data_IF_683675700524
#
_entry.id   IF_683675700524
#
_cell.length_a   1.000
_cell.length_b   1.000
_cell.length_c   1.000
_cell.angle_alpha   90.00
_cell.angle_beta   90.00
_cell.angle_gamma   90.00
#
_symmetry.space_group_name_H-M   'P 1'
#
loop_
_entity.id
_entity.type
_entity.pdbx_description
1 polymer ?
#
# COMPACT_ATOMS: atom_id res chain seq x y z
N UNK A 1 -74.97 41.82 -8.05
CA UNK A 1 -75.29 40.50 -8.11
C UNK A 1 -75.24 40.22 -6.10
N UNK A 2 -76.01 39.25 -5.78
CA UNK A 2 -76.11 38.90 -4.48
C UNK A 2 -75.35 37.27 -4.62
N UNK A 3 -75.34 36.84 -3.87
CA UNK A 3 -75.03 36.93 -2.20
C UNK A 3 -73.80 35.30 -1.66
N UNK A 4 -74.16 35.26 -0.43
CA UNK A 4 -74.16 33.51 0.66
C UNK A 4 -72.66 32.73 -0.18
N UNK A 5 -72.07 31.96 1.08
CA UNK A 5 -72.68 31.94 2.41
C UNK A 5 -71.92 29.78 2.55
N UNK A 6 -71.29 29.19 3.69
CA UNK A 6 -71.44 30.56 5.00
C UNK A 6 -69.76 28.86 5.44
N UNK A 7 -69.86 29.56 6.95
CA UNK A 7 -68.84 28.58 8.17
C UNK A 7 -69.03 27.44 8.39
N UNK A 8 -67.90 26.40 8.55
CA UNK A 8 -68.26 25.10 9.81
C UNK A 8 -66.86 24.54 9.08
N UNK A 9 -65.66 23.85 10.43
CA UNK A 9 -65.73 24.36 11.79
C UNK A 9 -65.89 22.84 12.30
N UNK A 10 -65.05 22.71 13.40
CA UNK A 10 -64.47 21.65 14.10
C UNK A 10 -64.85 19.73 13.43
N UNK A 11 -64.11 18.87 14.13
CA UNK A 11 -63.52 18.50 15.39
C UNK A 11 -61.81 17.52 15.13
N UNK A 12 -61.53 18.06 16.10
CA UNK A 12 -60.97 17.35 17.45
C UNK A 12 -60.64 16.22 17.92
N UNK A 13 -59.91 15.89 19.02
CA UNK A 13 -59.03 14.59 19.62
C UNK A 13 -58.21 13.86 18.41
N UNK A 14 -56.96 13.50 19.07
CA UNK A 14 -56.03 13.30 20.08
C UNK A 14 -56.39 11.78 20.46
N UNK A 15 -55.38 11.06 20.68
CA UNK A 15 -54.80 9.79 20.70
C UNK A 15 -53.43 9.76 20.75
N UNK A 16 -52.95 8.88 22.18
CA UNK A 16 -51.21 9.28 22.21
C UNK A 16 -50.98 7.68 21.00
N UNK A 17 -49.73 7.80 20.27
CA UNK A 17 -49.24 6.13 19.91
C UNK A 17 -49.12 5.75 21.12
N UNK A 18 -49.38 4.41 21.29
CA UNK A 18 -48.25 2.89 22.11
C UNK A 18 -47.60 2.58 21.19
N UNK A 19 -46.25 2.02 21.91
CA UNK A 19 -45.53 1.44 20.74
C UNK A 19 -46.64 0.23 20.75
N UNK A 20 -45.43 -0.87 19.57
CA UNK A 20 -45.08 -2.05 19.78
C UNK A 20 -44.31 -1.92 18.25
N UNK A 21 -43.78 -3.24 18.69
CA UNK A 21 -42.74 -4.06 17.81
C UNK A 21 -41.29 -3.64 17.47
N UNK A 22 -40.27 -4.57 17.12
CA UNK A 22 -39.19 -4.49 17.25
C UNK A 22 -39.10 -3.84 15.90
N UNK A 23 -38.00 -3.01 15.39
CA UNK A 23 -37.34 -2.75 14.05
C UNK A 23 -36.83 -4.41 13.70
N UNK A 24 -37.75 -4.46 12.33
CA UNK A 24 -37.62 -5.42 11.56
C UNK A 24 -36.02 -6.01 11.28
N UNK A 25 -35.39 -7.21 10.98
CA UNK A 25 -34.49 -7.41 10.37
C UNK A 25 -33.52 -6.44 9.71
N UNK A 26 -32.84 -5.88 9.77
CA UNK A 26 -31.65 -5.47 9.01
C UNK A 26 -30.46 -6.39 8.28
N UNK A 27 -31.48 -6.53 7.07
CA UNK A 27 -30.93 -7.66 5.97
C UNK A 27 -29.30 -6.63 5.40
N UNK A 28 -28.42 -6.80 5.85
CA UNK A 28 -27.08 -6.50 5.26
C UNK A 28 -27.11 -6.30 3.41
N UNK A 29 -27.78 -4.71 3.10
CA UNK A 29 -27.68 -4.80 1.51
C UNK A 29 -26.01 -4.67 1.54
N UNK A 30 -25.59 -5.84 1.19
CA UNK A 30 -23.95 -5.85 0.51
C UNK A 30 -24.11 -5.13 -1.27
N UNK A 31 -24.42 -3.82 -1.24
CA UNK A 31 -24.22 -3.01 -2.33
C UNK A 31 -22.93 -3.20 -2.99
N UNK A 32 -22.14 -3.92 -3.11
CA UNK A 32 -20.60 -4.23 -3.35
C UNK A 32 -20.26 -3.30 -4.45
N UNK A 33 -19.70 -2.17 -4.62
CA UNK A 33 -20.01 -0.92 -5.84
C UNK A 33 -18.74 -1.46 -6.73
N UNK A 34 -19.56 -2.31 -7.95
CA UNK A 34 -18.41 -2.83 -9.02
C UNK A 34 -18.09 -1.68 -9.77
N UNK A 35 -18.05 -0.44 -9.24
CA UNK A 35 -17.16 0.57 -9.96
C UNK A 35 -15.92 0.89 -9.53
N UNK A 36 -14.94 0.49 -10.02
CA UNK A 36 -13.32 0.59 -9.51
C UNK A 36 -13.36 1.82 -9.23
N UNK A 37 -13.03 2.58 -8.41
CA UNK A 37 -12.56 4.27 -8.73
C UNK A 37 -12.08 4.83 -9.95
N UNK A 38 -11.94 5.48 -10.16
CA UNK A 38 -11.52 6.24 -11.80
C UNK A 38 -9.82 6.33 -11.04
N UNK A 39 -9.07 6.03 -12.14
CA UNK A 39 -7.80 6.16 -11.93
C UNK A 39 -7.11 7.38 -11.63
N UNK A 40 -5.77 7.84 -10.73
CA UNK A 40 -5.67 9.34 -11.09
C UNK A 40 -5.34 10.13 -12.08
N UNK A 41 -5.48 11.08 -11.99
CA UNK A 41 -5.05 11.79 -13.60
C UNK A 41 -4.53 11.86 -14.62
N UNK A 42 -2.93 11.55 -14.10
CA UNK A 42 -1.87 10.99 -15.03
C UNK A 42 -1.47 9.65 -15.65
N UNK A 43 -2.64 8.73 -14.96
CA UNK A 43 -3.00 7.08 -15.71
C UNK A 43 -3.95 7.15 -16.80
N UNK A 44 -4.93 8.11 -16.47
CA UNK A 44 -5.84 8.42 -17.79
C UNK A 44 -4.74 8.96 -19.13
N UNK A 45 -4.04 10.02 -18.65
CA UNK A 45 -3.42 10.29 -19.28
C UNK A 45 -2.25 9.27 -20.05
N UNK A 46 -1.72 8.50 -19.71
CA UNK A 46 -0.68 6.96 -19.85
C UNK A 46 -1.39 5.83 -20.53
N UNK A 47 -2.78 5.61 -20.07
CA UNK A 47 -3.42 4.34 -20.93
C UNK A 47 -4.54 4.56 -22.19
N UNK A 48 -4.98 6.06 -21.66
CA UNK A 48 -6.11 6.11 -22.24
C UNK A 48 -7.43 5.98 -21.48
N UNK A 49 -8.71 6.49 -22.45
CA UNK A 49 -9.84 6.20 -21.98
C UNK A 49 -10.23 4.29 -21.70
N UNK A 50 -11.01 3.91 -21.35
CA UNK A 50 -11.18 2.95 -21.03
C UNK A 50 -11.79 2.12 -22.38
N UNK A 51 -11.17 1.29 -23.25
CA UNK A 51 -12.12 0.23 -24.18
C UNK A 51 -13.64 0.14 -23.50
N UNK A 52 -14.52 -0.16 -24.71
CA UNK A 52 -15.97 -0.18 -24.26
C UNK A 52 -16.23 -1.72 -23.95
N UNK A 53 -16.87 -1.49 -22.62
CA UNK A 53 -17.48 -3.03 -22.26
C UNK A 53 -18.53 -3.56 -22.21
N UNK A 54 -18.73 -4.61 -23.55
CA UNK A 54 -19.96 -5.33 -23.39
C UNK A 54 -19.92 -6.23 -22.21
N UNK A 55 -20.94 -6.51 -21.60
CA UNK A 55 -21.32 -7.38 -20.79
C UNK A 55 -21.22 -8.96 -21.03
N UNK A 56 -20.27 -10.01 -20.82
CA UNK A 56 -20.08 -11.56 -20.92
C UNK A 56 -21.49 -12.22 -20.02
N UNK A 57 -21.66 -13.38 -20.97
CA UNK A 57 -22.04 -14.46 -20.38
C UNK A 57 -21.84 -14.87 -19.11
N UNK A 58 -20.37 -14.60 -18.59
CA UNK A 58 -19.67 -14.46 -17.21
C UNK A 58 -20.48 -14.00 -16.58
N UNK A 59 -20.91 -12.58 -16.39
CA UNK A 59 -21.04 -11.21 -16.06
C UNK A 59 -22.23 -11.48 -15.52
N UNK A 60 -23.41 -12.24 -16.17
CA UNK A 60 -24.85 -12.34 -16.47
C UNK A 60 -24.73 -13.69 -15.32
N UNK A 61 -24.08 -14.92 -15.13
CA UNK A 61 -24.58 -15.86 -14.72
C UNK A 61 -24.53 -16.23 -13.38
N UNK A 62 -24.09 -15.08 -12.55
CA UNK A 62 -24.61 -14.60 -11.25
C UNK A 62 -23.37 -15.63 -10.52
N UNK A 63 -23.53 -14.89 -9.22
CA UNK A 63 -22.36 -14.95 -8.09
C UNK A 63 -22.29 -17.00 -8.06
N UNK A 64 -23.44 -17.38 -7.57
CA UNK A 64 -23.39 -18.90 -7.35
C UNK A 64 -23.26 -19.71 -9.11
N UNK A 65 -24.02 -19.75 -9.63
CA UNK A 65 -24.28 -20.32 -10.48
C UNK A 65 -23.12 -20.09 -11.59
N UNK A 66 -23.25 -19.23 -12.11
CA UNK A 66 -22.11 -18.90 -12.88
C UNK A 66 -20.58 -18.90 -12.70
N UNK A 67 -20.04 -19.00 -11.17
CA UNK A 67 -19.11 -18.68 -10.70
C UNK A 67 -18.30 -20.38 -10.32
N UNK A 68 -18.97 -21.30 -9.69
CA UNK A 68 -18.95 -22.47 -9.08
C UNK A 68 -19.45 -23.70 -10.05
N UNK A 69 -20.22 -23.61 -10.57
CA UNK A 69 -21.36 -24.50 -11.80
C UNK A 69 -20.88 -23.92 -13.21
N UNK A 70 -19.86 -22.64 -13.17
CA UNK A 70 -19.81 -22.29 -15.17
C UNK A 70 -21.07 -22.70 -15.87
N UNK A 71 -21.96 -22.46 -15.34
CA UNK A 71 -23.30 -22.75 -16.44
C UNK A 71 -23.11 -21.82 -17.62
N UNK A 72 -22.39 -20.84 -17.59
CA UNK A 72 -22.05 -19.72 -19.20
C UNK A 72 -21.21 -20.16 -19.99
N UNK A 73 -20.73 -21.87 -19.72
CA UNK A 73 -19.93 -22.42 -20.65
C UNK A 73 -20.50 -23.31 -21.39
N UNK A 74 -21.96 -23.79 -21.05
CA UNK A 74 -22.76 -24.77 -21.48
C UNK A 74 -23.20 -24.76 -22.94
N UNK A 75 -23.36 -23.38 -23.63
CA UNK A 75 -23.35 -23.44 -25.05
C UNK A 75 -22.42 -23.37 -25.63
N UNK A 76 -20.97 -22.97 -25.39
CA UNK A 76 -19.96 -22.86 -25.82
C UNK A 76 -19.80 -24.45 -25.92
N UNK A 77 -19.47 -25.33 -24.90
CA UNK A 77 -19.00 -26.47 -25.14
C UNK A 77 -19.99 -27.42 -25.67
N UNK A 78 -21.23 -27.04 -25.98
CA UNK A 78 -22.06 -27.46 -27.29
C UNK A 78 -21.74 -26.98 -28.38
N UNK A 79 -21.14 -25.87 -29.23
CA UNK A 79 -20.48 -25.82 -30.40
C UNK A 79 -19.16 -26.05 -30.25
N UNK A 80 -18.32 -26.01 -29.41
CA UNK A 80 -17.12 -27.28 -29.39
C UNK A 80 -17.30 -28.69 -30.11
N UNK A 81 -18.28 -29.30 -29.12
CA UNK A 81 -18.70 -30.71 -29.61
C UNK A 81 -19.17 -30.61 -30.80
N UNK A 82 -19.77 -29.59 -31.58
CA UNK A 82 -19.91 -29.78 -32.98
C UNK A 82 -18.83 -28.82 -34.16
N UNK A 83 -17.79 -28.74 -33.48
CA UNK A 83 -16.47 -28.09 -34.36
C UNK A 83 -17.35 -26.37 -35.05
N UNK A 84 -18.24 -25.89 -34.36
CA UNK A 84 -18.74 -24.72 -34.83
C UNK A 84 -18.16 -23.35 -34.25
N UNK A 85 -16.36 -23.69 -33.11
CA UNK A 85 -16.24 -22.78 -32.63
C UNK A 85 -15.32 -21.92 -33.27
N UNK A 86 -16.02 -20.60 -33.47
CA UNK A 86 -14.74 -19.75 -34.20
C UNK A 86 -14.50 -18.94 -33.05
N UNK A 87 -13.00 -17.86 -33.19
CA UNK A 87 -12.42 -17.43 -32.88
C UNK A 87 -13.07 -15.87 -32.05
N UNK A 88 -14.32 -16.13 -33.78
CA UNK A 88 -14.74 -14.72 -32.64
C UNK A 88 -16.53 -14.94 -31.32
N UNK A 89 -16.34 -15.91 -31.78
CA UNK A 89 -17.44 -16.98 -30.59
C UNK A 89 -16.91 -17.07 -29.29
N UNK A 90 -15.75 -17.30 -29.19
CA UNK A 90 -15.29 -16.94 -27.69
C UNK A 90 -15.61 -16.10 -26.78
N UNK A 91 -15.57 -16.49 -25.30
CA UNK A 91 -15.84 -14.88 -24.56
C UNK A 91 -14.93 -14.27 -24.36
N UNK A 92 -15.01 -13.08 -24.14
CA UNK A 92 -13.95 -12.06 -23.85
C UNK A 92 -13.66 -11.81 -22.61
N UNK A 93 -12.20 -11.73 -22.32
CA UNK A 93 -12.05 -11.69 -20.93
C UNK A 93 -12.95 -10.35 -20.03
N UNK A 94 -13.97 -10.58 -18.71
CA UNK A 94 -14.64 -9.94 -18.12
C UNK A 94 -13.55 -8.38 -17.70
N UNK A 95 -14.50 -7.58 -17.24
CA UNK A 95 -14.25 -6.14 -17.19
C UNK A 95 -12.53 -6.28 -16.24
N UNK A 96 -12.60 -6.63 -14.99
CA UNK A 96 -12.13 -6.54 -14.25
C UNK A 96 -10.27 -7.12 -14.56
N UNK A 97 -10.99 -8.50 -16.19
CA UNK A 97 -9.20 -9.30 -15.95
C UNK A 97 -8.64 -8.42 -17.71
N UNK A 98 -9.59 -7.55 -17.76
CA UNK A 98 -8.97 -7.13 -19.45
C UNK A 98 -7.43 -6.54 -18.97
N UNK A 99 -6.61 -7.00 -19.97
CA UNK A 99 -5.17 -5.95 -19.47
C UNK A 99 -5.47 -4.37 -19.41
N UNK A 100 -5.85 -3.64 -19.87
CA UNK A 100 -5.82 -2.06 -19.53
C UNK A 100 -6.20 -2.10 -18.09
N UNK A 101 -7.12 -2.94 -17.38
CA UNK A 101 -8.17 -2.77 -15.96
C UNK A 101 -7.14 -3.14 -15.11
N UNK A 102 -6.18 -4.39 -15.31
CA UNK A 102 -5.50 -5.05 -14.91
C UNK A 102 -4.03 -4.11 -14.81
N UNK A 103 -3.51 -3.27 -16.04
CA UNK A 103 -2.33 -2.87 -15.91
C UNK A 103 -2.69 -1.55 -15.44
N UNK A 104 -3.93 -0.66 -15.37
CA UNK A 104 -4.38 0.46 -14.57
C UNK A 104 -4.13 0.44 -13.15
N UNK A 105 -4.68 -0.62 -12.61
CA UNK A 105 -4.51 -1.29 -11.39
C UNK A 105 -3.05 -1.27 -10.42
N UNK A 106 -2.37 -2.20 -11.63
CA UNK A 106 -0.75 -2.50 -11.27
C UNK A 106 -0.37 -1.16 -11.08
N UNK A 107 -0.45 -0.36 -12.34
CA UNK A 107 0.50 0.80 -12.33
C UNK A 107 -0.01 2.07 -11.26
N UNK A 108 -1.58 2.26 -10.70
CA UNK A 108 -1.80 2.79 -9.48
C UNK A 108 -1.03 2.42 -8.01
N UNK A 109 -0.60 0.86 -8.18
CA UNK A 109 -0.04 0.01 -7.13
C UNK A 109 1.59 0.73 -7.13
N UNK A 110 2.21 0.85 -8.17
CA UNK A 110 3.26 1.17 -8.64
C UNK A 110 3.60 2.17 -8.40
N UNK A 111 2.67 3.52 -8.89
CA UNK A 111 2.66 4.94 -8.23
C UNK A 111 2.80 5.11 -7.19
N UNK A 112 1.65 4.52 -6.05
CA UNK A 112 1.91 3.96 -4.85
C UNK A 112 3.12 4.27 -3.97
N UNK A 113 3.17 2.98 -4.31
CA UNK A 113 4.98 2.29 -3.70
C UNK A 113 5.83 3.87 -4.19
N UNK A 114 5.95 3.98 -5.71
CA UNK A 114 7.10 5.14 -5.83
C UNK A 114 6.91 6.06 -5.27
N UNK A 115 5.34 7.04 -5.06
CA UNK A 115 5.39 8.13 -4.02
C UNK A 115 5.41 8.26 -2.57
N UNK A 116 5.47 7.08 -2.27
CA UNK A 116 5.56 6.20 -0.65
C UNK A 116 7.26 6.56 -0.81
N UNK A 117 8.12 5.71 -1.28
CA UNK A 117 9.42 5.74 -1.77
C UNK A 117 10.30 6.89 -1.87
N UNK A 118 9.61 7.88 -2.99
CA UNK A 118 10.26 9.25 -2.32
C UNK A 118 9.18 10.45 -1.77
N UNK A 119 8.64 9.78 -0.47
CA UNK A 119 7.73 10.79 0.52
C UNK A 119 8.63 11.54 1.16
N UNK A 120 10.00 11.33 1.69
CA UNK A 120 11.14 12.23 2.38
C UNK A 120 11.47 13.04 1.24
N UNK A 121 11.76 13.15 0.03
CA UNK A 121 12.08 14.48 -0.76
C UNK A 121 11.66 15.19 -0.56
N UNK A 122 10.05 15.29 -0.47
CA UNK A 122 9.69 16.58 0.35
C UNK A 122 9.40 17.83 1.70
N UNK A 123 10.86 16.59 2.29
CA UNK A 123 11.00 16.87 3.65
C UNK A 123 12.66 17.35 3.58
N UNK A 124 13.42 17.63 2.45
CA UNK A 124 14.57 18.13 2.16
C UNK A 124 14.73 19.41 2.92
N UNK A 125 15.56 20.18 3.70
CA UNK A 125 15.45 21.28 4.58
C UNK A 125 14.84 20.85 6.32
N UNK A 126 14.15 19.75 6.33
CA UNK A 126 13.94 19.40 7.88
C UNK A 126 14.85 19.14 9.28
N UNK A 127 14.21 19.61 10.49
CA UNK A 127 14.78 19.06 11.67
C UNK A 127 15.11 17.39 11.51
N UNK A 128 16.07 17.18 11.82
CA UNK A 128 16.41 14.97 12.16
C UNK A 128 17.40 15.09 13.45
N UNK A 129 17.23 14.13 13.54
CA UNK A 129 18.06 13.11 14.70
C UNK A 129 18.14 11.55 14.04
N UNK A 130 19.23 10.91 14.66
CA UNK A 130 19.32 9.21 14.48
C UNK A 130 18.49 8.54 15.77
N UNK A 131 17.96 7.68 15.37
CA UNK A 131 17.11 6.97 16.48
C UNK A 131 17.56 6.62 17.63
N UNK A 132 18.63 6.53 17.63
CA UNK A 132 19.82 5.83 19.34
C UNK A 132 20.30 7.13 20.13
N UNK A 133 19.88 8.21 19.81
CA UNK A 133 21.23 9.50 20.30
C UNK A 133 20.00 11.00 19.99
N UNK A 134 18.91 10.74 21.11
CA UNK A 134 18.17 12.24 21.14
C UNK A 134 18.90 13.21 21.45
N UNK A 135 20.54 13.47 21.60
CA UNK A 135 21.22 14.37 21.49
C UNK A 135 21.52 14.87 19.80
N UNK A 136 21.39 14.14 19.27
CA UNK A 136 21.96 14.12 17.43
C UNK A 136 21.05 14.76 16.85
N UNK A 137 21.36 16.22 16.51
CA UNK A 137 20.48 17.02 15.92
C UNK A 137 20.89 17.74 14.84
N UNK A 138 20.63 17.64 13.15
CA UNK A 138 21.20 17.67 11.90
C UNK A 138 19.91 18.23 10.96
N UNK A 139 19.96 18.59 9.65
CA UNK A 139 19.26 18.86 8.64
C UNK A 139 18.90 17.78 7.89
N UNK A 140 18.14 17.39 7.10
CA UNK A 140 18.05 16.59 5.96
C UNK A 140 18.46 17.31 4.80
N UNK A 141 19.63 17.13 4.22
CA UNK A 141 20.08 17.19 2.77
C UNK A 141 19.37 16.63 1.42
N UNK A 142 19.36 15.60 1.77
CA UNK A 142 19.06 14.04 0.45
C UNK A 142 18.75 13.11 0.93
N UNK A 143 18.11 12.51 -0.04
CA UNK A 143 17.17 11.40 0.22
C UNK A 143 17.72 10.58 -0.98
N UNK A 144 17.96 9.33 -1.29
CA UNK A 144 18.54 8.67 -2.35
C UNK A 144 18.85 7.28 -2.01
N UNK A 145 19.01 6.39 -3.03
CA UNK A 145 20.27 5.29 -3.16
C UNK A 145 21.56 5.23 -3.72
N UNK A 146 22.48 5.08 -2.22
CA UNK A 146 23.45 5.07 -2.71
C UNK A 146 24.22 3.85 -3.30
N UNK A 147 25.18 3.94 -4.77
CA UNK A 147 25.35 2.90 -5.54
C UNK A 147 26.53 2.25 -4.93
N UNK A 148 27.49 3.04 -4.02
CA UNK A 148 28.41 2.25 -4.03
C UNK A 148 28.53 1.30 -2.38
N UNK A 149 27.19 1.27 -1.81
CA UNK A 149 27.01 1.16 -0.76
C UNK A 149 26.11 -0.18 -1.09
N UNK A 150 26.34 -0.92 -2.38
CA UNK A 150 25.78 -2.45 -2.33
C UNK A 150 24.88 -3.18 -1.91
N UNK A 151 23.58 -2.43 -1.47
CA UNK A 151 22.59 -2.62 -1.31
C UNK A 151 21.05 -1.88 -1.74
N UNK A 152 20.82 -2.66 -2.91
CA UNK A 152 19.88 -2.55 -4.20
C UNK A 152 18.55 -2.22 -3.22
N UNK A 153 17.52 -1.22 -3.64
CA UNK A 153 16.36 -1.30 -2.88
C UNK A 153 16.24 -0.34 -1.32
N UNK A 154 17.48 -0.32 -0.57
CA UNK A 154 17.59 0.82 0.06
C UNK A 154 17.44 1.87 -0.32
N UNK A 155 17.08 2.95 1.09
CA UNK A 155 17.50 4.45 1.19
C UNK A 155 18.35 5.22 2.27
N UNK A 156 18.87 5.97 1.74
CA UNK A 156 20.14 6.62 2.48
C UNK A 156 19.35 8.02 2.69
N UNK A 157 19.88 8.47 4.06
CA UNK A 157 19.83 10.45 4.52
C UNK A 157 20.77 10.84 4.23
N UNK A 158 21.03 11.86 3.75
CA UNK A 158 22.07 13.10 3.68
C UNK A 158 21.89 13.74 4.89
N UNK A 159 22.70 13.85 5.41
CA UNK A 159 21.97 14.66 6.62
C UNK A 159 23.43 15.52 7.09
N UNK A 160 22.98 16.92 6.95
CA UNK A 160 24.30 17.98 7.68
C UNK A 160 24.03 18.42 9.31
N UNK A 161 24.82 17.73 9.92
CA UNK A 161 24.80 17.58 11.52
C UNK A 161 25.26 18.99 12.16
N UNK A 162 24.33 19.37 13.30
CA UNK A 162 25.06 20.54 13.88
C UNK A 162 25.39 20.17 15.03
N UNK A 163 25.39 18.47 15.95
CA UNK A 163 25.36 18.00 16.95
C UNK A 163 25.32 16.45 15.95
N UNK A 164 26.37 15.59 15.57
CA UNK A 164 27.25 14.49 15.01
C UNK A 164 26.77 13.62 16.22
N UNK A 165 26.29 12.61 15.50
CA UNK A 165 25.58 11.43 16.71
C UNK A 165 27.15 11.19 17.46
N UNK A 166 26.82 11.21 19.01
CA UNK A 166 28.13 10.68 19.72
C UNK A 166 28.37 9.48 19.99
N UNK A 167 27.17 8.64 19.27
CA UNK A 167 27.31 7.09 19.71
C UNK A 167 27.33 6.18 18.40
N UNK A 168 27.74 5.77 17.66
CA UNK A 168 27.23 4.77 16.26
C UNK A 168 27.08 3.20 17.02
N UNK A 169 26.19 2.55 16.49
CA UNK A 169 26.29 1.36 16.93
C UNK A 169 26.90 0.73 15.66
N UNK A 170 28.11 -0.59 16.01
CA UNK A 170 28.76 -0.79 15.25
C UNK A 170 28.41 -1.92 14.65
N UNK A 171 28.42 -2.06 12.97
CA UNK A 171 28.23 -2.71 12.09
C UNK A 171 28.50 -3.57 12.34
N UNK A 172 27.69 -4.55 13.57
CA UNK A 172 28.20 -6.01 13.71
C UNK A 172 27.64 -6.77 11.93
N UNK A 173 28.97 -7.23 11.55
CA UNK A 173 28.92 -8.01 10.24
C UNK A 173 28.50 -9.65 10.53
N UNK A 174 27.03 -10.05 11.15
CA UNK A 174 26.68 -11.06 11.99
C UNK A 174 25.18 -11.00 11.87
N UNK A 175 23.96 -10.82 10.96
CA UNK A 175 22.92 -11.00 11.76
C UNK A 175 22.44 -12.20 12.62
N UNK A 176 22.97 -13.12 12.63
CA UNK A 176 22.95 -14.51 13.73
C UNK A 176 24.18 -14.19 14.93
N UNK A 177 23.88 -14.47 16.29
CA UNK A 177 24.87 -14.86 17.15
C UNK A 177 25.82 -13.78 17.83
N UNK A 178 25.48 -12.63 17.20
CA UNK A 178 25.76 -11.62 17.58
C UNK A 178 25.53 -10.42 18.88
N UNK A 179 24.30 -10.66 18.99
CA UNK A 179 23.23 -9.73 19.64
C UNK A 179 23.63 -9.81 21.44
N UNK A 180 23.63 -11.40 21.76
CA UNK A 180 24.52 -11.72 23.26
C UNK A 180 25.80 -10.94 23.85
N UNK A 181 26.92 -10.73 22.88
CA UNK A 181 27.61 -10.54 23.43
C UNK A 181 28.20 -8.94 23.36
N UNK A 182 27.93 -8.21 22.20
CA UNK A 182 27.99 -6.88 22.41
C UNK A 182 27.40 -5.50 22.67
N UNK A 183 26.95 -5.90 24.27
CA UNK A 183 26.37 -5.33 25.34
C UNK A 183 27.07 -3.79 25.45
N UNK A 184 27.61 -3.34 24.85
CA UNK A 184 28.18 -2.03 25.42
C UNK A 184 29.16 -1.45 24.85
N UNK A 185 29.77 -1.59 23.97
CA UNK A 185 31.28 -0.86 23.49
C UNK A 185 30.70 -0.16 22.26
N UNK A 186 30.76 0.87 22.19
CA UNK A 186 30.57 2.27 21.11
C UNK A 186 31.55 1.91 20.08
N UNK A 187 31.15 1.67 18.95
CA UNK A 187 31.96 1.73 17.62
C UNK A 187 32.80 2.97 17.46
N UNK A 188 34.09 2.83 16.62
CA UNK A 188 34.35 4.22 16.17
C UNK A 188 33.38 4.29 15.10
N UNK A 189 33.90 5.92 14.43
CA UNK A 189 33.12 5.93 13.44
C UNK A 189 33.65 4.91 12.00
N UNK A 190 32.97 4.42 11.27
CA UNK A 190 33.37 3.64 9.96
C UNK A 190 33.67 4.91 9.29
N UNK A 191 35.01 4.25 8.43
CA UNK A 191 36.19 5.12 7.52
C UNK A 191 35.37 5.06 6.21
N UNK A 192 34.55 3.88 6.07
CA UNK A 192 33.64 4.14 4.89
C UNK A 192 32.06 3.54 4.51
N UNK A 193 31.46 3.69 4.01
CA UNK A 193 30.11 3.20 4.10
C UNK A 193 28.71 3.70 5.27
N UNK A 194 27.78 3.35 5.54
CA UNK A 194 27.10 4.17 6.39
C UNK A 194 27.27 4.86 7.61
N UNK A 195 26.68 6.12 7.46
CA UNK A 195 27.29 6.85 8.86
C UNK A 195 29.28 7.17 8.71
N UNK A 196 29.54 7.06 7.50
CA UNK A 196 30.90 7.28 8.03
C UNK A 196 31.04 9.24 7.45
N UNK A 197 31.69 9.80 7.80
CA UNK A 197 32.12 11.21 7.75
C UNK A 197 32.40 11.37 6.17
N UNK A 198 32.22 12.16 5.68
CA UNK A 198 32.04 13.09 4.28
C UNK A 198 31.53 14.26 3.44
N UNK A 199 32.33 14.87 2.81
CA UNK A 199 32.02 15.90 2.12
C UNK A 199 30.91 16.04 1.01
N UNK A 200 29.95 15.50 1.15
CA UNK A 200 28.95 15.45 0.53
C UNK A 200 28.68 14.52 -1.29
N UNK A 201 30.55 14.09 -0.96
CA UNK A 201 30.41 13.21 -1.97
C UNK A 201 30.91 11.87 -1.75
N UNK A 202 30.20 10.68 -2.16
CA UNK A 202 30.61 9.00 -1.47
C UNK A 202 31.30 8.38 -2.44
N UNK A 203 32.54 7.59 -2.53
CA UNK A 203 33.38 7.03 -3.08
C UNK A 203 33.21 7.52 -4.93
N UNK A 204 33.12 8.73 -5.15
CA UNK A 204 33.03 9.37 -6.19
C UNK A 204 32.11 9.71 -7.10
N UNK A 205 30.98 9.54 -6.32
CA UNK A 205 28.88 9.89 -6.14
C UNK A 205 29.06 11.35 -5.07
N UNK A 206 28.80 12.23 -5.85
CA UNK A 206 28.43 13.56 -5.09
C UNK A 206 26.64 13.45 -5.04
N UNK A 207 26.63 13.69 -3.97
CA UNK A 207 24.70 13.66 -3.44
C UNK A 207 24.82 14.76 -2.53
N UNK A 208 24.96 15.66 -2.61
CA UNK A 208 24.59 17.25 -2.27
C UNK A 208 25.35 17.78 -1.56
N UNK A 209 25.18 19.20 -1.74
CA UNK A 209 26.48 20.47 -1.21
C UNK A 209 26.45 20.51 0.22
N UNK A 210 27.33 20.96 1.23
CA UNK A 210 27.15 21.55 2.45
C UNK A 210 26.61 23.13 2.32
N UNK A 211 26.27 23.48 3.57
CA UNK A 211 25.59 24.55 3.56
C UNK A 211 26.59 25.95 3.93
N UNK A 212 27.52 25.28 5.27
CA UNK A 212 28.80 25.64 5.84
C UNK A 212 30.08 24.58 5.92
N UNK A 213 31.30 25.08 5.39
CA UNK A 213 32.02 24.02 4.93
C UNK A 213 33.10 23.28 6.28
N UNK A 214 32.54 23.51 7.30
CA UNK A 214 32.78 22.79 8.94
C UNK A 214 31.43 22.10 9.07
N UNK A 215 30.67 21.47 8.45
CA UNK A 215 29.81 21.22 9.13
C UNK A 215 30.10 19.54 8.78
N UNK A 216 29.79 18.61 9.52
CA UNK A 216 29.62 17.14 9.74
C UNK A 216 28.30 16.47 8.46
N UNK A 217 29.14 15.79 7.35
CA UNK A 217 27.91 15.03 6.48
C UNK A 217 27.62 13.56 6.80
N UNK A 218 26.79 13.26 6.95
CA UNK A 218 26.59 11.36 6.81
C UNK A 218 25.47 11.29 5.88
N UNK A 219 25.92 10.22 5.27
CA UNK A 219 24.84 9.44 4.76
C UNK A 219 24.36 7.96 5.89
N UNK A 220 23.15 7.98 6.60
CA UNK A 220 22.45 7.81 7.75
C UNK A 220 21.74 6.50 6.59
N UNK A 221 20.87 5.49 6.97
CA UNK A 221 19.87 4.82 6.43
C UNK A 221 18.68 5.75 6.93
N UNK A 222 17.72 5.62 5.94
CA UNK A 222 16.32 5.97 6.26
C UNK A 222 15.95 5.29 7.22
N UNK A 223 15.86 3.87 7.73
CA UNK A 223 15.22 3.09 9.06
C UNK A 223 15.70 4.00 9.83
N UNK A 224 16.73 4.60 10.25
CA UNK A 224 17.38 4.94 11.40
C UNK A 224 17.35 6.67 11.59
N UNK A 225 16.68 6.92 10.88
CA UNK A 225 16.54 8.73 11.01
C UNK A 225 15.04 9.16 11.34
N UNK A 226 14.95 10.26 12.22
CA UNK A 226 13.85 10.67 12.48
C UNK A 226 13.77 12.18 12.79
N UNK A 227 12.47 12.44 12.25
CA UNK A 227 12.22 13.94 11.89
C UNK A 227 12.05 14.34 13.38
N UNK A 228 12.67 15.67 13.61
CA UNK A 228 12.48 16.08 14.74
C UNK A 228 11.31 17.67 14.37
N UNK A 229 10.28 17.51 14.88
CA UNK A 229 9.59 18.60 15.02
C UNK A 229 9.74 19.45 15.94
N UNK A 230 9.86 21.01 15.95
CA UNK A 230 10.08 21.86 15.70
C UNK A 230 9.64 22.34 17.72
N UNK A 231 11.08 21.91 18.72
CA UNK A 231 11.81 22.92 19.22
C UNK A 231 12.59 23.76 19.45
N UNK A 232 11.79 25.33 19.04
CA UNK A 232 12.38 26.05 18.75
C UNK A 232 12.89 26.99 20.36
N UNK A 233 14.03 26.33 20.57
CA UNK A 233 14.84 27.12 21.24
C UNK A 233 14.86 26.99 22.96
N UNK A 234 13.50 26.59 23.80
CA UNK A 234 12.84 26.14 24.93
C UNK A 234 13.38 24.78 25.42
N UNK A 235 14.75 24.84 26.25
CA UNK A 235 15.10 23.34 26.80
C UNK A 235 14.13 22.73 28.02
N UNK A 236 12.97 22.60 27.92
CA UNK A 236 12.49 21.92 29.30
C UNK A 236 11.32 20.64 29.09
N UNK A 237 10.96 20.67 27.61
CA UNK A 237 10.18 19.12 27.58
C UNK A 237 10.62 18.04 27.11
N UNK A 238 10.73 16.81 27.70
CA UNK A 238 10.99 15.65 27.40
C UNK A 238 9.57 15.49 26.61
N UNK A 239 9.15 15.65 25.88
CA UNK A 239 7.84 15.27 24.83
C UNK A 239 8.26 13.96 24.44
N UNK A 240 7.56 12.37 24.68
CA UNK A 240 7.69 11.27 24.03
C UNK A 240 7.76 11.31 22.62
N UNK A 241 9.09 11.03 21.65
CA UNK A 241 8.74 10.64 20.67
C UNK A 241 8.20 9.83 19.95
N UNK A 242 7.30 9.33 20.35
CA UNK A 242 6.14 8.65 20.40
C UNK A 242 4.66 9.51 20.06
N UNK A 243 4.44 10.52 20.68
CA UNK A 243 3.73 12.02 20.74
C UNK A 243 3.81 12.60 19.77
N UNK A 244 5.32 13.55 19.42
CA UNK A 244 5.44 13.71 18.34
C UNK A 244 5.65 12.92 16.53
N UNK A 245 5.81 12.14 16.70
CA UNK A 245 4.92 11.14 15.85
C UNK A 245 3.86 11.23 14.91
N UNK A 246 2.90 11.58 15.97
CA UNK A 246 1.53 11.57 15.52
C UNK A 246 1.07 13.19 14.83
N UNK A 247 1.86 14.18 15.22
CA UNK A 247 2.17 15.23 14.26
C UNK A 247 2.83 15.29 12.89
N UNK A 248 3.29 14.55 13.06
CA UNK A 248 3.98 14.28 11.17
C UNK A 248 2.74 13.25 10.61
N UNK A 249 3.08 13.72 9.35
CA UNK A 249 1.74 13.36 8.35
C UNK A 249 2.39 11.62 7.92
N UNK A 250 1.53 10.50 7.54
CA UNK A 250 1.58 9.12 7.90
C UNK A 250 3.27 9.25 6.55
N UNK A 251 3.06 9.97 5.65
CA UNK A 251 4.12 9.66 4.85
C UNK A 251 5.69 9.97 5.44
N UNK A 252 6.19 10.93 6.44
CA UNK A 252 6.77 11.22 7.63
C UNK A 252 7.34 10.16 8.45
N UNK A 253 5.99 9.07 9.11
CA UNK A 253 5.99 8.43 9.54
C UNK A 253 6.23 6.96 9.30
N UNK A 254 6.22 7.02 7.88
CA UNK A 254 6.50 5.38 7.59
C UNK A 254 7.86 5.12 6.48
N UNK A 255 8.52 4.70 7.11
CA UNK A 255 10.29 4.28 6.37
C UNK A 255 9.40 4.24 5.11
N UNK A 256 10.06 4.67 3.84
CA UNK A 256 10.09 4.41 2.77
C UNK A 256 10.76 3.11 2.50
N UNK A 257 9.94 1.78 1.86
CA UNK A 257 10.22 0.87 1.68
C UNK A 257 10.93 0.53 0.14
N UNK A 258 11.28 -0.55 -0.17
CA UNK A 258 11.83 -1.14 -1.75
C UNK A 258 10.46 -1.19 -2.37
N UNK A 259 10.30 -1.07 -3.56
CA UNK A 259 9.00 -1.20 -4.59
C UNK A 259 9.15 -2.96 -4.82
N UNK A 260 8.09 -3.37 -4.45
CA UNK A 260 7.81 -5.10 -4.76
C UNK A 260 7.19 -5.19 -5.24
N UNK A 261 7.22 -5.29 -7.02
CA UNK A 261 6.19 -5.84 -7.58
C UNK A 261 5.70 -7.28 -7.33
N UNK A 262 6.09 -7.94 -7.16
CA UNK A 262 5.42 -9.08 -6.59
C UNK A 262 4.70 -9.06 -5.33
N UNK A 263 5.21 -8.07 -4.25
CA UNK A 263 3.30 -7.26 -3.26
C UNK A 263 2.13 -6.72 -4.22
N UNK A 264 2.82 -5.76 -5.21
CA UNK A 264 1.43 -5.55 -5.59
C UNK A 264 0.85 -6.60 -6.80
N UNK A 265 1.53 -7.14 -7.23
CA UNK A 265 0.49 -8.39 -7.87
C UNK A 265 0.14 -9.46 -7.11
N UNK A 266 0.70 -9.69 -5.90
CA UNK A 266 -0.11 -10.58 -4.96
C UNK A 266 -1.18 -9.56 -4.13
N UNK A 267 -1.41 -8.34 -3.57
CA UNK A 267 -2.36 -7.70 -3.21
C UNK A 267 -3.38 -6.98 -3.79
N UNK A 268 -3.51 -7.06 -5.39
CA UNK A 268 -3.67 -7.15 -6.54
C UNK A 268 -4.67 -8.33 -6.84
N UNK A 269 -4.25 -8.98 -7.15
CA UNK A 269 -4.43 -10.72 -7.44
C UNK A 269 -5.09 -11.44 -6.78
N UNK A 270 -4.68 -11.12 -5.47
CA UNK A 270 -4.67 -12.69 -3.94
C UNK A 270 -6.11 -13.65 -3.93
N UNK A 271 -7.18 -12.53 -4.23
CA UNK A 271 -8.81 -13.14 -4.75
C UNK A 271 -8.37 -14.40 -5.44
N UNK A 272 -8.19 -13.92 -6.67
CA UNK A 272 -8.19 -14.80 -7.90
C UNK A 272 -7.14 -15.51 -8.04
N UNK A 273 -5.83 -15.58 -7.67
CA UNK A 273 -4.71 -16.45 -6.96
C UNK A 273 -5.06 -17.64 -5.68
N UNK A 274 -5.78 -17.71 -4.99
CA UNK A 274 -6.31 -17.96 -3.96
C UNK A 274 -7.66 -19.20 -4.16
N UNK A 275 -8.53 -18.55 -5.22
CA UNK A 275 -9.49 -19.64 -6.11
C UNK A 275 -8.65 -20.58 -6.67
N UNK A 276 -7.81 -20.10 -7.33
CA UNK A 276 -6.37 -21.40 -8.15
C UNK A 276 -5.88 -22.19 -7.28
N UNK A 277 -5.61 -21.83 -6.52
CA UNK A 277 -4.45 -22.58 -5.11
C UNK A 277 -5.43 -23.78 -4.65
N UNK A 278 -6.87 -23.09 -3.83
CA UNK A 278 -7.63 -23.68 -3.21
C UNK A 278 -8.16 -25.32 -4.30
N UNK A 279 -8.44 -24.29 -5.77
CA UNK A 279 -9.21 -25.65 -6.82
C UNK A 279 -8.22 -26.25 -6.79
N UNK A 280 -6.82 -26.48 -7.12
CA UNK A 280 -5.47 -27.04 -7.04
C UNK A 280 -5.34 -27.95 -6.10
N UNK A 281 -5.99 -27.88 -4.87
CA UNK A 281 -5.81 -28.70 -3.35
C UNK A 281 -6.67 -29.49 -4.00
N UNK A 282 -8.33 -29.05 -3.99
CA UNK A 282 -9.01 -29.85 -4.39
C UNK A 282 -9.03 -31.06 -5.56
N UNK A 283 -8.47 -30.79 -6.32
CA UNK A 283 -8.08 -31.15 -7.62
C UNK A 283 -7.31 -32.91 -7.24
N UNK A 284 -6.20 -32.28 -6.24
CA UNK A 284 -5.15 -33.10 -6.12
C UNK A 284 -5.50 -33.81 -4.98
N UNK A 285 -6.44 -33.43 -4.04
CA UNK A 285 -6.57 -34.27 -3.02
C UNK A 285 -8.40 -35.51 -3.78
N UNK A 286 -8.68 -35.14 -4.55
CA UNK A 286 -9.96 -36.06 -5.85
C UNK A 286 -8.65 -36.66 -6.37
N UNK A 287 -7.55 -36.35 -6.86
CA UNK A 287 -7.11 -37.67 -7.98
C UNK A 287 -6.02 -38.49 -7.27
N UNK A 288 -5.69 -37.85 -5.59
CA UNK A 288 -5.52 -39.09 -4.49
C UNK A 288 -6.42 -39.89 -4.01
N UNK A 289 -7.40 -39.42 -4.11
CA UNK A 289 -8.69 -40.51 -3.18
C UNK A 289 -9.41 -41.37 -4.81
N UNK A 290 -9.09 -41.03 -5.79
CA UNK A 290 -9.20 -41.85 -6.81
C UNK A 290 -8.92 -43.71 -7.13
N UNK A 291 -7.41 -43.90 -6.90
CA UNK A 291 -6.85 -45.10 -6.79
C UNK A 291 -7.38 -45.85 -5.69
N UNK A 292 -8.11 -44.93 -4.49
CA UNK A 292 -8.61 -45.69 -3.07
C UNK A 292 -10.10 -45.72 -3.77
N UNK A 293 -10.56 -45.30 -4.06
CA UNK A 293 -12.41 -45.50 -4.75
C UNK A 293 -12.53 -46.60 -5.39
N UNK A 294 -11.31 -46.68 -6.62
CA UNK A 294 -11.45 -47.63 -7.87
C UNK A 294 -10.64 -48.57 -6.79
N UNK A 295 -10.55 -49.20 -5.43
CA UNK A 295 -10.11 -50.24 -4.28
C UNK A 295 -11.70 -50.62 -3.84
N UNK A 296 -12.53 -49.81 -3.75
CA UNK A 296 -13.58 -50.30 -3.01
C UNK A 296 -14.75 -50.63 -3.66
N UNK A 297 -14.65 -50.41 -5.09
CA UNK A 297 -15.69 -51.03 -5.70
C UNK A 297 -14.66 -51.31 -7.10
#
# INVERSE_FOLDING_TARGET
MPAYSVSGQLARASATPHPPVHPTVLTPVYHQSSHPRPPPRGLRDLFGEEPAYEKQPEDRAGWLLGAFFHTWLGDLMQRAAREELTMDGLPRPMREYRAYNAGVALSAELQRQRARRHAWDGYVGARVGVRWDDASDGVLRWVGAVQQYGTPGRLYAGVEWRVAPSRRRGCCVRRCMGWLLCRGCSAPVPEQGPGAYHRGEVDGEHLFDPVEDDTVLTCERVEDVVFRLGLRDDASQVSSTRALLKELPESAQQCPHPIQVWWAVWTLFRQSIMHVVVLGIIRNGCQLMTPLLLKWF
#
